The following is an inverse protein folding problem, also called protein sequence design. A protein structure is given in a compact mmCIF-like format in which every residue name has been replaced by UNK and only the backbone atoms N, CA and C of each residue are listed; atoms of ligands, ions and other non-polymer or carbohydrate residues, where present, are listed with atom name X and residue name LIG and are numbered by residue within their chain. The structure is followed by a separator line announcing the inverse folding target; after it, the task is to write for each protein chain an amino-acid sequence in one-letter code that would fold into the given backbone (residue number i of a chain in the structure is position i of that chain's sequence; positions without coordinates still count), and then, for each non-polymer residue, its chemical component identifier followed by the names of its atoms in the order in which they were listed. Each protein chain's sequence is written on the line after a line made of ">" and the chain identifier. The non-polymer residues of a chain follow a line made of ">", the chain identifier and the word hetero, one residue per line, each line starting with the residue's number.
data_IF_714560059214
#
_entry.id   IF_714560059214
#
_cell.length_a   1.000
_cell.length_b   1.000
_cell.length_c   1.000
_cell.angle_alpha   90.00
_cell.angle_beta   90.00
_cell.angle_gamma   90.00
#
_symmetry.space_group_name_H-M   'P 1'
#
loop_
_entity.id
_entity.type
_entity.pdbx_description
1 polymer ?
#
# COMPACT_ATOMS: atom_id res chain seq x y z
N UNK A 1 27.37 -79.12 -6.64
CA UNK A 1 26.57 -78.34 -5.92
C UNK A 1 27.09 -77.02 -6.27
N UNK A 2 26.59 -76.12 -7.09
CA UNK A 2 26.95 -74.74 -7.68
C UNK A 2 26.17 -74.13 -6.86
N UNK A 3 27.14 -73.11 -5.91
CA UNK A 3 26.12 -71.86 -5.14
C UNK A 3 25.67 -70.75 -5.95
N UNK A 4 24.13 -70.43 -5.79
CA UNK A 4 23.71 -69.47 -6.66
C UNK A 4 23.74 -67.93 -5.91
N UNK A 5 24.62 -67.29 -6.89
CA UNK A 5 24.88 -65.78 -6.07
C UNK A 5 23.81 -64.93 -6.48
N UNK A 6 22.99 -64.45 -5.38
CA UNK A 6 21.91 -63.30 -5.42
C UNK A 6 22.42 -62.11 -5.76
N UNK A 7 22.43 -61.28 -6.73
CA UNK A 7 23.23 -59.62 -6.96
C UNK A 7 21.72 -59.26 -6.44
N UNK A 8 21.84 -58.28 -5.20
CA UNK A 8 20.96 -57.93 -4.60
C UNK A 8 21.49 -56.11 -5.43
N UNK A 9 20.62 -55.54 -6.37
CA UNK A 9 20.57 -54.51 -6.85
C UNK A 9 20.02 -53.12 -5.95
N UNK A 10 21.17 -52.59 -5.58
CA UNK A 10 20.53 -51.28 -4.76
C UNK A 10 20.23 -50.21 -5.48
N UNK A 11 18.73 -50.11 -5.79
CA UNK A 11 18.17 -48.80 -6.30
C UNK A 11 18.95 -47.58 -5.58
N UNK A 12 19.83 -46.67 -5.59
CA UNK A 12 19.97 -45.47 -5.12
C UNK A 12 18.84 -44.07 -5.68
N UNK A 13 17.67 -43.72 -5.00
CA UNK A 13 16.81 -42.81 -5.29
C UNK A 13 17.38 -41.52 -5.04
N UNK A 14 18.03 -40.98 -5.99
CA UNK A 14 18.91 -39.14 -6.47
C UNK A 14 17.73 -38.65 -6.15
N UNK A 15 17.18 -37.87 -4.51
CA UNK A 15 16.10 -36.64 -4.60
C UNK A 15 16.83 -35.80 -5.00
N UNK A 16 16.59 -34.93 -6.48
CA UNK A 16 16.42 -33.89 -6.96
C UNK A 16 15.97 -32.77 -5.63
N UNK A 17 16.64 -32.13 -5.24
CA UNK A 17 16.70 -31.09 -4.23
C UNK A 17 16.16 -30.11 -5.22
N UNK A 18 15.15 -29.46 -5.68
CA UNK A 18 14.72 -28.41 -6.73
C UNK A 18 14.95 -27.26 -5.28
N UNK A 19 15.94 -26.25 -6.31
CA UNK A 19 16.28 -25.11 -5.70
C UNK A 19 15.04 -24.31 -5.28
N UNK A 20 14.67 -23.80 -4.44
CA UNK A 20 13.49 -23.25 -3.65
C UNK A 20 14.01 -21.75 -4.37
N UNK A 21 13.09 -21.03 -5.92
CA UNK A 21 12.98 -19.74 -5.71
C UNK A 21 12.44 -18.96 -4.50
N UNK A 22 13.73 -18.63 -3.61
CA UNK A 22 12.83 -17.11 -2.90
C UNK A 22 12.44 -16.34 -4.35
N UNK A 23 11.47 -16.00 -3.62
CA UNK A 23 10.88 -14.77 -4.75
C UNK A 23 11.11 -13.37 -3.32
N UNK A 24 11.60 -12.77 -3.59
CA UNK A 24 11.79 -11.56 -3.08
C UNK A 24 10.27 -11.36 -3.25
N UNK A 25 9.42 -10.23 -1.81
CA UNK A 25 7.58 -10.30 -2.17
C UNK A 25 8.25 -8.19 -2.69
N UNK A 26 7.42 -8.07 -3.09
CA UNK A 26 7.30 -6.83 -3.47
C UNK A 26 7.53 -5.22 -2.36
N UNK A 27 8.46 -4.36 -2.59
CA UNK A 27 8.02 -3.14 -1.80
C UNK A 27 7.59 -2.20 -2.60
N UNK A 28 6.86 -1.26 -1.90
CA UNK A 28 6.82 0.17 -2.26
C UNK A 28 7.89 0.84 -2.42
N UNK A 29 8.25 1.34 -3.44
CA UNK A 29 9.91 2.17 -3.86
C UNK A 29 9.42 3.64 -3.63
N UNK A 30 7.92 3.86 -3.59
CA UNK A 30 8.00 5.27 -3.18
C UNK A 30 6.47 6.17 -2.47
N UNK A 31 6.63 7.51 -2.33
CA UNK A 31 5.08 7.60 -1.72
C UNK A 31 4.67 7.02 0.14
N UNK A 32 5.96 7.84 0.27
CA UNK A 32 6.26 8.21 1.92
C UNK A 32 5.23 8.93 2.43
N UNK A 33 4.23 8.37 3.21
CA UNK A 33 3.80 9.08 3.94
C UNK A 33 2.29 9.68 2.97
N UNK A 34 2.31 8.70 1.93
CA UNK A 34 1.05 9.09 1.56
C UNK A 34 -0.71 8.50 1.80
N UNK A 35 -1.68 8.92 1.50
CA UNK A 35 -2.90 8.22 2.04
C UNK A 35 -3.15 7.25 0.91
N UNK A 36 -3.83 6.08 1.36
CA UNK A 36 -4.56 5.38 0.56
C UNK A 36 -6.14 5.42 0.26
N UNK A 37 -6.51 6.16 -0.58
CA UNK A 37 -7.85 6.80 -1.37
C UNK A 37 -8.65 5.89 -2.11
N UNK A 38 -10.30 5.80 -1.79
CA UNK A 38 -11.05 5.11 -3.02
C UNK A 38 -11.18 5.45 -4.30
N UNK A 39 -10.35 4.72 -5.20
CA UNK A 39 -10.36 4.96 -6.62
C UNK A 39 -11.82 4.59 -7.16
N UNK A 40 -12.34 3.86 -7.17
CA UNK A 40 -14.10 3.39 -7.68
C UNK A 40 -14.73 2.61 -7.19
N UNK A 41 -15.96 2.47 -7.13
CA UNK A 41 -16.56 2.09 -6.33
C UNK A 41 -16.97 0.39 -6.59
N UNK A 42 -16.02 -0.33 -6.56
CA UNK A 42 -15.90 -1.85 -6.97
C UNK A 42 -15.44 -1.83 -5.43
N UNK A 43 -15.89 -3.27 -5.48
CA UNK A 43 -15.19 -3.75 -4.13
C UNK A 43 -13.48 -3.73 -3.98
N UNK A 44 -12.98 -3.23 -2.43
CA UNK A 44 -11.56 -3.49 -2.50
C UNK A 44 -11.68 -4.48 -2.05
N UNK A 45 -10.29 -5.01 -2.78
CA UNK A 45 -9.34 -6.50 -2.23
C UNK A 45 -8.23 -6.04 -1.87
N UNK A 46 -8.19 -6.38 -0.68
CA UNK A 46 -6.78 -6.30 0.34
C UNK A 46 -5.96 -8.11 -0.29
N UNK A 47 -4.30 -7.51 -0.66
CA UNK A 47 -3.32 -9.24 -1.07
C UNK A 47 -2.25 -8.75 -0.39
N UNK A 48 -2.23 -9.79 0.91
CA UNK A 48 -0.96 -10.17 1.28
C UNK A 48 0.05 -10.84 0.28
N UNK A 49 1.03 -9.48 0.28
CA UNK A 49 1.75 -9.42 -0.65
C UNK A 49 3.50 -10.42 -0.28
N UNK A 50 4.17 -10.37 1.24
CA UNK A 50 4.87 -10.70 1.94
C UNK A 50 5.61 -9.69 3.14
N UNK A 51 6.56 -10.49 3.77
CA UNK A 51 7.03 -9.60 4.85
C UNK A 51 8.93 -10.60 4.96
N UNK A 52 9.37 -9.19 5.67
CA UNK A 52 10.99 -9.63 6.18
C UNK A 52 11.31 -9.62 7.62
N UNK A 53 9.95 -9.22 8.33
CA UNK A 53 9.80 -8.38 9.58
C UNK A 53 9.81 -9.75 10.67
N UNK A 54 10.80 -9.40 12.15
CA UNK A 54 11.48 -10.50 12.54
C UNK A 54 9.98 -10.46 13.83
N UNK A 55 9.08 -9.00 13.75
CA UNK A 55 7.97 -8.51 14.44
C UNK A 55 6.85 -9.61 13.98
N UNK A 56 5.80 -9.81 14.92
CA UNK A 56 4.98 -10.27 14.74
C UNK A 56 4.06 -9.11 14.42
N UNK A 57 3.13 -8.74 13.79
CA UNK A 57 2.56 -7.77 12.77
C UNK A 57 0.91 -7.67 12.20
N UNK A 58 -0.17 -7.27 12.84
CA UNK A 58 -1.17 -7.32 12.24
C UNK A 58 -1.61 -6.27 11.77
N UNK A 59 -2.73 -5.85 10.48
CA UNK A 59 -2.89 -4.94 9.44
C UNK A 59 -4.16 -5.20 9.99
N UNK A 60 -4.74 -3.69 10.50
CA UNK A 60 -6.34 -3.52 10.15
C UNK A 60 -6.29 -2.17 9.27
N UNK A 61 -8.32 -2.63 8.85
CA UNK A 61 -8.60 -1.50 8.18
C UNK A 61 -9.46 -0.44 9.46
N UNK A 62 -9.21 0.61 10.00
CA UNK A 62 -9.58 1.42 10.63
C UNK A 62 -10.89 1.74 10.55
N UNK A 63 -11.81 1.70 11.40
CA UNK A 63 -13.65 2.01 11.34
C UNK A 63 -13.81 3.08 12.20
N UNK A 64 -14.69 3.95 11.92
CA UNK A 64 -15.66 4.51 13.25
C UNK A 64 -16.68 3.71 13.35
N UNK A 65 -17.53 4.41 14.57
CA UNK A 65 -18.46 3.56 14.96
C UNK A 65 -19.65 3.15 14.27
N UNK A 66 -19.69 3.38 13.02
CA UNK A 66 -21.34 3.19 11.93
C UNK A 66 -20.59 2.21 10.95
N UNK A 67 -19.49 1.80 11.52
CA UNK A 67 -18.69 0.77 10.40
C UNK A 67 -17.88 1.00 9.12
N UNK A 68 -17.72 2.25 8.90
CA UNK A 68 -17.04 3.49 7.24
C UNK A 68 -15.67 3.38 7.83
N UNK A 69 -14.87 3.28 6.61
CA UNK A 69 -13.46 3.55 6.88
C UNK A 69 -13.29 5.15 7.65
N UNK A 70 -12.56 5.00 9.18
CA UNK A 70 -12.75 6.53 9.96
C UNK A 70 -11.98 5.98 10.99
N UNK A 71 -12.03 7.05 11.72
CA UNK A 71 -11.22 6.84 12.90
C UNK A 71 -11.84 7.59 13.84
N UNK A 72 -12.17 6.72 14.77
CA UNK A 72 -13.08 7.00 16.25
C UNK A 72 -12.19 7.01 17.92
N UNK A 73 -11.23 6.60 17.46
CA UNK A 73 -10.41 6.58 18.47
C UNK A 73 -10.52 4.89 19.60
N UNK A 74 -11.83 4.04 19.01
CA UNK A 74 -11.88 2.95 19.78
C UNK A 74 -11.09 1.86 18.10
N UNK A 75 -10.39 0.90 18.71
CA UNK A 75 -9.76 0.37 18.06
C UNK A 75 -9.91 -1.03 17.85
N UNK A 76 -11.14 -1.47 18.69
CA UNK A 76 -11.73 -2.67 18.96
C UNK A 76 -12.90 -3.07 17.97
N UNK A 77 -13.19 -2.19 17.26
CA UNK A 77 -14.01 -2.27 15.86
C UNK A 77 -13.34 -1.82 14.52
N UNK A 78 -12.53 -2.23 15.02
CA UNK A 78 -11.15 -2.27 13.06
C UNK A 78 -11.60 -3.58 12.75
N UNK A 79 -11.00 -3.47 11.27
CA UNK A 79 -11.21 -4.54 10.41
C UNK A 79 -10.13 -5.12 10.70
N UNK A 80 -9.54 -6.53 10.95
CA UNK A 80 -8.62 -7.34 11.03
C UNK A 80 -8.59 -7.93 9.78
N UNK A 81 -7.23 -7.81 9.06
CA UNK A 81 -6.74 -7.88 7.21
C UNK A 81 -6.17 -9.05 7.40
N UNK A 82 -5.05 -8.66 7.93
CA UNK A 82 -3.86 -10.15 7.62
C UNK A 82 -3.23 -10.13 9.56
N UNK A 83 -2.47 -11.31 9.46
CA UNK A 83 -1.01 -11.32 10.22
C UNK A 83 0.49 -11.41 9.80
N UNK A 84 1.18 -10.72 9.72
CA UNK A 84 2.65 -10.90 8.64
C UNK A 84 3.05 -12.51 8.75
N UNK A 85 2.92 -13.47 10.11
CA UNK A 85 3.11 -14.89 10.24
C UNK A 85 2.13 -15.67 10.17
N UNK A 86 0.56 -15.28 10.07
CA UNK A 86 0.08 -16.45 9.98
C UNK A 86 -1.13 -16.37 8.87
N UNK A 87 -0.35 -15.46 7.77
CA UNK A 87 -1.43 -15.03 6.69
C UNK A 87 -0.35 -15.67 5.68
N UNK A 88 -0.90 -16.97 4.78
CA UNK A 88 -0.30 -17.02 3.80
C UNK A 88 0.31 -15.97 2.29
N UNK A 89 1.13 -15.94 1.50
CA UNK A 89 1.48 -15.02 0.68
C UNK A 89 0.34 -15.08 -0.58
N UNK A 90 -0.50 -14.34 -1.14
CA UNK A 90 -1.38 -14.04 -2.01
C UNK A 90 -2.72 -14.61 -1.11
N UNK A 91 -3.29 -14.32 -0.16
CA UNK A 91 -4.30 -14.38 0.60
C UNK A 91 -5.00 -13.23 0.23
N UNK A 92 -6.11 -13.46 -0.07
CA UNK A 92 -6.89 -12.27 -0.09
C UNK A 92 -8.20 -11.52 0.95
N UNK A 93 -8.75 -10.55 1.17
CA UNK A 93 -9.83 -10.11 2.34
C UNK A 93 -10.64 -9.44 1.49
N UNK A 94 -11.77 -9.38 1.17
CA UNK A 94 -12.93 -8.31 0.74
C UNK A 94 -12.70 -7.40 1.64
N UNK A 95 -12.45 -5.66 1.30
CA UNK A 95 -13.11 -5.08 2.59
C UNK A 95 -14.04 -4.45 2.49
N UNK A 96 -14.64 -4.77 0.86
CA UNK A 96 -15.75 -3.78 0.96
C UNK A 96 -16.21 -2.82 -0.28
N UNK A 97 -17.30 -1.88 -0.81
CA UNK A 97 -17.08 -0.79 -1.38
C UNK A 97 -16.96 0.26 -0.82
N UNK A 98 -16.84 1.20 -1.09
CA UNK A 98 -16.44 2.80 -0.25
C UNK A 98 -16.80 4.11 -1.27
N UNK A 99 -17.27 4.97 -0.77
CA UNK A 99 -17.16 6.25 -1.48
C UNK A 99 -16.12 6.39 -2.02
N UNK A 100 -16.19 7.28 -3.27
CA UNK A 100 -14.97 7.47 -4.18
C UNK A 100 -14.45 8.75 -3.49
N UNK A 101 -13.12 8.49 -3.10
CA UNK A 101 -12.29 9.39 -2.34
C UNK A 101 -11.78 9.25 -0.74
N UNK A 102 -13.07 8.67 -0.20
CA UNK A 102 -13.02 8.11 1.06
C UNK A 102 -11.55 7.69 1.23
N UNK A 103 -10.98 8.02 2.76
CA UNK A 103 -9.61 7.64 2.89
C UNK A 103 -9.75 6.41 3.54
N UNK A 104 -8.63 5.20 3.01
CA UNK A 104 -8.32 3.75 3.75
C UNK A 104 -7.49 4.28 4.72
N UNK A 105 -7.82 4.07 6.20
CA UNK A 105 -6.96 4.41 6.91
C UNK A 105 -5.92 3.20 7.37
N UNK A 106 -5.10 2.59 6.97
CA UNK A 106 -4.39 1.11 7.65
C UNK A 106 -3.68 1.28 8.79
N UNK A 107 -3.95 1.02 9.76
CA UNK A 107 -2.98 0.50 11.04
C UNK A 107 -2.45 -0.67 11.47
N UNK A 108 -1.40 -0.49 11.14
CA UNK A 108 -0.17 -1.54 11.60
C UNK A 108 0.23 -1.94 13.44
N UNK A 109 -0.47 -3.08 14.03
CA UNK A 109 -0.30 -3.19 15.34
C UNK A 109 0.60 -4.25 15.56
N UNK A 110 1.90 -3.43 15.65
CA UNK A 110 3.11 -4.58 16.80
C UNK A 110 2.66 -5.13 17.65
N UNK A 111 2.71 -6.63 17.54
CA UNK A 111 2.31 -7.64 18.59
C UNK A 111 3.47 -7.58 19.68
N UNK A 112 4.55 -7.17 19.51
CA UNK A 112 5.79 -7.59 20.00
C UNK A 112 6.18 -6.02 21.60
N UNK A 113 6.01 -4.87 20.46
CA UNK A 113 5.86 -3.66 20.98
C UNK A 113 4.48 -2.84 21.42
N UNK A 114 3.75 -3.15 20.82
CA UNK A 114 2.33 -2.92 21.44
C UNK A 114 2.29 -1.34 20.46
N UNK A 115 3.32 -0.91 19.56
CA UNK A 115 3.57 0.60 18.53
C UNK A 115 2.22 0.15 17.35
N UNK A 116 1.36 1.34 17.27
CA UNK A 116 0.38 1.48 16.07
C UNK A 116 1.14 2.14 14.94
N UNK A 117 1.28 2.04 13.65
CA UNK A 117 1.97 2.66 12.65
C UNK A 117 0.88 2.92 11.69
N UNK A 118 0.39 3.90 10.95
CA UNK A 118 -0.44 4.19 10.29
C UNK A 118 -0.12 5.04 8.84
N UNK A 119 -0.58 4.38 7.43
CA UNK A 119 -1.04 5.16 6.56
C UNK A 119 -1.35 6.66 6.65
N UNK A 120 -0.80 7.11 5.57
CA UNK A 120 -0.63 8.82 5.77
C UNK A 120 0.01 9.81 5.95
N UNK A 121 -0.25 10.78 6.94
CA UNK A 121 0.94 11.77 7.48
C UNK A 121 1.99 11.48 8.54
N UNK A 122 3.02 11.40 8.84
CA UNK A 122 4.16 11.71 9.56
C UNK A 122 3.83 11.73 10.99
N UNK A 123 2.82 13.11 11.22
CA UNK A 123 2.15 13.20 12.26
C UNK A 123 1.22 12.17 12.81
N UNK A 124 0.91 11.22 12.41
CA UNK A 124 -0.07 10.22 13.02
C UNK A 124 0.67 9.03 13.57
N UNK A 125 1.96 9.03 13.30
CA UNK A 125 2.74 7.76 14.14
C UNK A 125 3.16 8.70 15.51
N UNK A 126 3.51 7.42 16.43
CA UNK A 126 4.18 7.95 17.55
C UNK A 126 5.36 8.19 17.56
N UNK A 127 6.28 8.18 16.41
CA UNK A 127 7.34 8.66 16.40
C UNK A 127 7.93 10.21 15.82
N UNK A 128 6.34 10.36 15.35
CA UNK A 128 6.37 11.46 14.45
C UNK A 128 7.33 11.37 12.85
N UNK A 129 7.53 10.23 12.73
CA UNK A 129 7.96 9.88 11.21
C UNK A 129 6.71 9.14 10.52
N UNK A 130 6.71 8.84 9.07
CA UNK A 130 6.38 8.10 8.30
C UNK A 130 6.45 6.18 7.78
N UNK A 131 5.64 6.33 8.20
CA UNK A 131 5.93 4.31 8.67
C UNK A 131 4.98 3.65 7.49
N UNK A 132 4.58 4.13 6.22
CA UNK A 132 4.17 3.12 4.84
C UNK A 132 4.79 4.12 3.91
N UNK A 133 5.19 3.59 2.58
CA UNK A 133 5.00 3.59 1.81
C UNK A 133 3.63 3.47 0.51
N UNK A 134 3.40 3.95 -0.18
CA UNK A 134 2.04 4.12 -1.12
C UNK A 134 2.53 4.12 -2.38
N UNK A 135 2.81 3.31 -2.98
CA UNK A 135 3.11 2.86 -4.41
C UNK A 135 1.51 2.94 -5.32
N UNK A 136 1.28 4.16 -6.02
CA UNK A 136 0.06 4.51 -6.73
C UNK A 136 0.26 3.32 -8.44
N UNK A 137 -0.69 2.55 -8.98
CA UNK A 137 -0.23 1.89 -10.31
C UNK A 137 0.41 0.21 -10.01
N UNK A 138 0.94 0.59 -8.61
CA UNK A 138 2.22 -0.84 -8.69
C UNK A 138 1.64 -1.71 -9.19
N UNK A 139 0.62 -1.98 -10.13
CA UNK A 139 -0.51 -2.76 -10.66
C UNK A 139 -1.31 -2.06 -11.38
N UNK A 140 -2.30 -2.26 -12.89
CA UNK A 140 -3.23 -1.36 -13.22
C UNK A 140 -4.67 -1.65 -12.02
N UNK A 141 -5.25 -0.46 -11.70
CA UNK A 141 -5.67 -0.11 -11.02
C UNK A 141 -5.51 -1.10 -9.14
N UNK A 142 -4.24 -0.95 -8.80
CA UNK A 142 -3.71 -1.49 -7.84
C UNK A 142 -2.67 -0.40 -7.11
N UNK A 143 -3.17 -0.43 -5.44
CA UNK A 143 -1.93 0.42 -5.13
C UNK A 143 -0.95 -1.11 -3.73
N UNK A 144 -0.06 -0.47 -4.25
CA UNK A 144 0.85 -1.43 -2.94
C UNK A 144 1.53 -0.28 -1.84
N UNK A 145 1.53 -0.89 -0.59
CA UNK A 145 1.71 -0.03 0.37
C UNK A 145 2.19 -1.34 1.42
N UNK A 146 3.65 -0.46 1.65
CA UNK A 146 4.64 -1.47 2.47
C UNK A 146 4.98 -0.42 3.23
N UNK A 147 4.97 -1.09 5.08
CA UNK A 147 5.43 -0.97 6.12
C UNK A 147 6.65 -1.15 6.62
N UNK A 148 6.86 -0.17 7.98
CA UNK A 148 7.90 -0.51 8.81
C UNK A 148 7.01 -0.31 10.11
N UNK A 149 7.76 -1.38 11.24
CA UNK A 149 7.67 -1.73 12.21
C UNK A 149 8.05 -1.32 13.28
N UNK A 150 9.22 -0.54 12.96
CA UNK A 150 10.38 0.08 13.93
C UNK A 150 10.11 1.23 14.86
N UNK A 151 9.96 1.86 15.31
CA UNK A 151 10.04 3.31 16.44
C UNK A 151 11.17 3.80 15.48
N UNK A 152 11.67 5.04 15.23
CA UNK A 152 12.54 5.66 14.59
C UNK A 152 13.75 4.83 13.39
N UNK A 153 12.49 3.79 12.79
CA UNK A 153 13.20 3.18 11.94
C UNK A 153 14.80 2.17 12.52
N UNK A 154 15.29 1.73 11.25
CA UNK A 154 15.69 2.36 9.92
C UNK A 154 13.84 1.75 8.98
N UNK A 155 13.93 2.76 8.08
CA UNK A 155 12.77 3.05 6.99
C UNK A 155 12.98 2.23 6.09
N UNK A 156 13.41 0.65 6.00
CA UNK A 156 13.71 0.48 4.77
C UNK A 156 12.34 -0.28 4.10
N UNK A 157 10.88 -0.30 4.85
CA UNK A 157 9.75 -0.55 4.30
C UNK A 157 9.40 -1.95 3.72
N UNK A 158 10.56 -2.78 4.51
CA UNK A 158 10.34 -4.57 4.33
C UNK A 158 9.19 -5.48 5.01
N UNK A 159 8.74 -5.16 6.27
CA UNK A 159 8.08 -5.19 7.30
C UNK A 159 6.64 -6.29 7.18
N UNK A 160 5.60 -5.39 6.48
CA UNK A 160 4.55 -5.77 5.58
C UNK A 160 4.78 -5.05 4.57
N UNK A 161 4.06 -5.82 3.51
CA UNK A 161 3.79 -5.63 2.05
C UNK A 161 2.05 -5.95 1.51
N UNK A 162 1.63 -5.23 1.10
CA UNK A 162 0.10 -5.75 1.10
C UNK A 162 -0.56 -4.74 -0.29
N UNK A 163 -1.30 -5.10 -1.50
CA UNK A 163 -1.65 -4.41 -2.53
C UNK A 163 -3.02 -4.39 -2.49
N UNK A 164 -3.97 -3.60 -2.56
CA UNK A 164 -5.27 -2.89 -2.76
C UNK A 164 -5.91 -2.25 -3.87
N UNK A 165 -6.80 -3.14 -4.40
CA UNK A 165 -7.63 -3.10 -5.50
C UNK A 165 -8.33 -1.81 -5.97
N UNK A 166 -8.24 -1.02 -6.54
CA UNK A 166 -9.55 -0.02 -6.71
C UNK A 166 -9.40 1.23 -5.70
N UNK A 167 -7.58 1.56 -5.15
CA UNK A 167 -6.95 2.34 -4.55
C UNK A 167 -6.07 3.29 -5.16
N UNK A 168 -6.12 4.68 -4.71
CA UNK A 168 -5.56 5.51 -5.43
C UNK A 168 -4.92 6.39 -4.51
N UNK A 169 -3.85 7.17 -4.85
CA UNK A 169 -3.08 8.16 -3.25
C UNK A 169 -3.48 9.38 -4.14
N UNK A 170 -4.06 10.10 -4.92
CA UNK A 170 -4.57 11.00 -5.63
C UNK A 170 -6.42 11.30 -5.18
N UNK A 171 -6.57 12.56 -4.46
CA UNK A 171 -8.10 12.04 -4.71
C UNK A 171 -8.58 12.09 -5.90
N UNK A 172 -9.36 11.51 -6.55
CA UNK A 172 -9.96 11.61 -7.92
C UNK A 172 -11.36 12.91 -7.82
N UNK A 173 -12.17 13.11 -6.58
CA UNK A 173 -12.77 14.59 -6.74
C UNK A 173 -11.64 16.08 -6.55
N UNK A 174 -10.67 15.50 -6.90
CA UNK A 174 -9.77 16.86 -7.20
C UNK A 174 -9.78 16.87 -8.31
N UNK A 175 -10.48 17.88 -9.04
CA UNK A 175 -10.16 18.07 -10.38
C UNK A 175 -8.89 19.04 -10.37
N UNK A 176 -7.85 18.81 -11.01
CA UNK A 176 -7.10 19.63 -11.15
C UNK A 176 -7.47 21.12 -11.95
N UNK A 177 -6.76 21.85 -11.33
CA UNK A 177 -7.36 23.49 -12.27
C UNK A 177 -6.82 23.22 -13.33
N UNK A 178 -7.51 23.07 -14.48
CA UNK A 178 -7.45 23.47 -15.63
C UNK A 178 -6.55 24.61 -16.21
N UNK A 179 -5.46 23.82 -17.26
CA UNK A 179 -4.76 25.03 -17.56
C UNK A 179 -5.08 26.08 -18.89
N UNK A 180 -6.72 25.93 -18.35
CA UNK A 180 -7.38 26.84 -18.64
C UNK A 180 -7.48 28.51 -17.98
N UNK A 181 -7.27 28.02 -16.98
CA UNK A 181 -7.06 29.27 -16.29
C UNK A 181 -5.71 30.02 -15.92
N UNK A 182 -4.48 29.18 -16.41
CA UNK A 182 -3.49 29.60 -16.91
C UNK A 182 -3.46 30.34 -18.33
N UNK A 183 -4.31 29.52 -19.37
CA UNK A 183 -4.44 30.10 -20.49
C UNK A 183 -5.23 31.49 -20.49
N UNK A 184 -6.13 31.50 -20.24
CA UNK A 184 -7.07 32.53 -19.30
C UNK A 184 -6.31 33.89 -19.36
N UNK A 185 -5.81 33.44 -17.76
CA UNK A 185 -4.38 34.42 -17.56
C UNK A 185 -3.43 34.82 -18.39
N UNK A 186 -3.29 34.37 -19.73
CA UNK A 186 -2.07 34.63 -20.66
C UNK A 186 -3.08 35.22 -21.53
N UNK A 187 -4.04 34.81 -21.73
CA UNK A 187 -5.13 35.85 -22.69
C UNK A 187 -5.36 37.19 -22.31
N UNK A 188 -5.65 37.29 -21.24
CA UNK A 188 -5.99 38.85 -20.53
C UNK A 188 -5.13 39.54 -20.42
N UNK A 189 -3.46 38.88 -20.30
CA UNK A 189 -2.67 39.81 -20.18
C UNK A 189 -2.11 40.13 -21.40
N UNK A 190 -2.19 39.06 -22.60
CA UNK A 190 -2.17 39.74 -24.03
C UNK A 190 -3.18 40.75 -24.90
N UNK A 191 -4.28 40.73 -24.13
CA UNK A 191 -5.06 41.51 -24.72
C UNK A 191 -4.89 43.00 -24.14
N UNK A 192 -4.41 42.99 -22.83
CA UNK A 192 -3.91 44.43 -22.04
C UNK A 192 -2.79 45.21 -22.94
N UNK A 193 -1.78 44.35 -23.11
CA UNK A 193 -0.53 44.15 -24.09
C UNK A 193 -0.96 44.66 -25.12
N UNK A 194 -2.09 44.37 -25.87
CA UNK A 194 -2.07 44.98 -27.39
C UNK A 194 -3.08 46.23 -26.99
N UNK A 195 -3.96 46.45 -26.40
CA UNK A 195 -4.51 47.58 -26.14
C UNK A 195 -3.63 49.09 -25.93
N UNK A 196 -2.77 48.75 -24.94
CA UNK A 196 -1.61 49.36 -24.92
C UNK A 196 -0.83 50.19 -26.36
N UNK A 197 -0.84 49.44 -26.95
CA UNK A 197 0.07 49.30 -28.31
C UNK A 197 -1.03 50.43 -29.26
N UNK A 198 -1.98 50.71 -28.73
CA UNK A 198 -3.03 51.21 -29.71
C UNK A 198 -3.76 52.47 -29.42
N UNK A 199 -3.15 53.11 -28.20
CA UNK A 199 -2.86 54.52 -28.08
C UNK A 199 -2.36 55.31 -28.84
N UNK A 200 -2.57 56.42 -29.53
CA UNK A 200 -1.97 57.15 -30.35
C UNK A 200 -0.98 58.37 -29.74
N UNK A 201 0.14 58.53 -29.51
CA UNK A 201 0.82 59.65 -29.01
C UNK A 201 0.26 60.91 -29.19
N UNK A 202 -0.81 61.65 -28.23
CA UNK A 202 -1.13 63.23 -28.92
C UNK A 202 0.36 64.12 -28.97
#
# INVERSE_FOLDING_TARGET
>A
MKPTQWLSAVVSLAALALPATSHAFPIAATGTGLKVLVGSTSDIIATYQGNSASFSNDLYLMLDAGGDPGDDGNTSNDLFIFNNHGSAVGSTVNLGSFSIGTELMFRLHVNNTGYDFFTGDASRNPDGNAHANVEEDWLPDETLVSFEDLYDGPFDYNDLSFSFTNTVTTDPNQVPEPGSLALLGLSIVGLAGIRRRRQPAN
#
